data_IF_911931355519
#
_entry.id   IF_911931355519
#
_cell.length_a   1.000
_cell.length_b   1.000
_cell.length_c   1.000
_cell.angle_alpha   90.00
_cell.angle_beta   90.00
_cell.angle_gamma   90.00
#
_symmetry.space_group_name_H-M   'P 1'
#
loop_
_entity.id
_entity.type
_entity.pdbx_description
1 polymer ?
#
# COMPACT_ATOMS: atom_id res chain seq x y z
N UNK A 1 85.78 24.78 3.02
CA UNK A 1 85.81 23.73 3.67
C UNK A 1 85.39 22.27 3.07
N UNK A 2 85.87 21.59 2.46
CA UNK A 2 84.57 20.57 1.71
C UNK A 2 84.99 19.22 2.94
N UNK A 3 83.33 19.07 3.02
CA UNK A 3 83.00 18.09 4.24
C UNK A 3 83.08 16.54 3.46
N UNK A 4 84.25 16.23 3.95
CA UNK A 4 84.20 14.75 3.32
C UNK A 4 83.15 13.53 3.59
N UNK A 5 82.57 13.22 2.60
CA UNK A 5 81.54 11.93 2.71
C UNK A 5 81.91 10.87 3.55
N UNK A 6 81.39 10.41 4.62
CA UNK A 6 81.75 9.19 5.41
C UNK A 6 81.21 8.44 4.56
N UNK A 7 81.33 7.12 4.19
CA UNK A 7 81.02 6.06 3.62
C UNK A 7 80.54 4.71 4.02
N UNK A 8 80.50 4.89 5.73
CA UNK A 8 79.60 4.34 6.54
C UNK A 8 78.24 4.60 6.59
N UNK A 9 78.50 6.59 6.78
CA UNK A 9 76.80 6.79 6.85
C UNK A 9 75.86 6.18 5.62
N UNK A 10 76.78 6.60 4.09
CA UNK A 10 76.04 6.46 2.91
C UNK A 10 75.62 4.79 2.85
N UNK A 11 76.55 3.63 3.34
CA UNK A 11 76.22 2.40 3.35
C UNK A 11 74.78 2.25 4.42
N UNK A 12 74.78 2.76 5.55
CA UNK A 12 73.81 2.32 6.65
C UNK A 12 72.49 2.97 6.09
N UNK A 13 72.27 3.86 5.33
CA UNK A 13 71.47 4.45 4.63
C UNK A 13 70.77 3.87 3.58
N UNK A 14 71.55 3.24 2.78
CA UNK A 14 71.22 2.30 1.30
C UNK A 14 70.90 1.15 2.23
N UNK A 15 71.36 0.29 3.36
CA UNK A 15 71.23 -0.97 4.13
C UNK A 15 69.54 -0.66 4.76
N UNK A 16 69.61 0.07 4.94
CA UNK A 16 68.30 0.98 5.70
C UNK A 16 67.14 1.50 4.91
N UNK A 17 67.39 1.90 3.74
CA UNK A 17 66.38 1.72 3.02
C UNK A 17 65.76 0.67 1.64
N UNK A 18 66.97 -0.34 1.50
CA UNK A 18 66.48 -1.57 1.31
C UNK A 18 65.70 -2.25 2.50
N UNK A 19 66.33 -2.32 3.55
CA UNK A 19 65.14 -3.17 4.54
C UNK A 19 63.81 -2.35 4.68
N UNK A 20 63.84 -1.37 4.70
CA UNK A 20 62.20 -0.58 4.69
C UNK A 20 61.74 -0.97 3.32
N UNK A 21 62.48 -0.37 2.11
CA UNK A 21 61.65 -1.14 1.05
C UNK A 21 60.95 -2.57 1.43
N UNK A 22 61.97 -3.56 1.48
CA UNK A 22 61.72 -4.97 1.70
C UNK A 22 60.35 -5.00 2.96
N UNK A 23 60.44 -4.19 3.75
CA UNK A 23 59.32 -4.67 5.14
C UNK A 23 57.67 -3.70 4.36
N UNK A 24 58.19 -2.65 3.73
CA UNK A 24 57.17 -2.14 3.08
C UNK A 24 56.45 -3.21 1.69
N UNK A 25 57.38 -3.64 0.85
CA UNK A 25 56.77 -4.55 -0.03
C UNK A 25 56.31 -5.97 0.81
N UNK A 26 56.62 -6.31 2.08
CA UNK A 26 56.10 -7.39 3.04
C UNK A 26 54.79 -7.39 3.37
N UNK A 27 54.42 -5.98 4.12
CA UNK A 27 53.37 -5.39 4.47
C UNK A 27 52.09 -5.53 3.55
N UNK A 28 52.78 -4.88 2.52
CA UNK A 28 51.77 -3.78 1.36
C UNK A 28 51.43 -5.52 0.14
N UNK A 29 52.56 -6.32 0.32
CA UNK A 29 52.43 -7.45 -0.59
C UNK A 29 51.46 -8.69 0.27
N UNK A 30 51.08 -8.73 1.19
CA UNK A 30 50.55 -9.50 1.97
C UNK A 30 49.00 -9.77 1.62
N UNK A 31 48.40 -8.98 0.72
CA UNK A 31 46.81 -9.43 0.46
C UNK A 31 45.71 -9.14 1.57
N UNK A 32 46.42 -9.38 2.48
CA UNK A 32 45.28 -8.90 3.27
C UNK A 32 44.20 -7.82 3.78
N UNK A 33 44.71 -6.84 3.29
CA UNK A 33 44.79 -5.28 2.89
C UNK A 33 43.32 -4.87 1.40
N UNK A 34 43.40 -5.87 0.79
CA UNK A 34 42.12 -6.37 -0.30
C UNK A 34 41.08 -6.88 0.44
N UNK A 35 40.05 -6.02 1.18
CA UNK A 35 38.27 -6.75 1.18
C UNK A 35 38.01 -6.55 -0.23
N UNK A 36 37.49 -8.18 -0.04
CA UNK A 36 36.78 -8.33 -1.55
C UNK A 36 35.87 -7.88 -1.49
N UNK A 37 35.18 -6.66 -2.26
CA UNK A 37 33.84 -5.92 -2.15
C UNK A 37 33.21 -6.42 -2.94
N UNK A 38 31.99 -6.10 -3.42
CA UNK A 38 31.17 -6.52 -4.90
C UNK A 38 30.76 -5.15 -5.04
N UNK A 39 30.54 -4.89 -6.35
CA UNK A 39 30.47 -3.57 -6.86
C UNK A 39 29.06 -4.08 -7.20
N UNK A 40 27.92 -2.92 -6.97
CA UNK A 40 26.30 -3.29 -6.99
C UNK A 40 26.12 -2.05 -7.83
N UNK A 41 24.84 -2.07 -8.54
CA UNK A 41 24.44 -0.85 -9.16
C UNK A 41 23.18 -0.82 -8.86
N UNK A 42 22.61 0.43 -8.90
CA UNK A 42 21.22 1.09 -8.49
C UNK A 42 20.60 1.80 -9.52
N UNK A 43 19.12 2.04 -10.07
CA UNK A 43 18.65 2.71 -11.01
C UNK A 43 17.37 3.64 -10.04
N UNK A 44 17.82 4.87 -10.06
CA UNK A 44 16.60 5.99 -9.27
C UNK A 44 15.65 6.55 -10.17
N UNK A 45 14.84 6.57 -10.46
CA UNK A 45 13.70 7.60 -10.98
C UNK A 45 14.08 8.73 -10.28
N UNK A 46 13.85 9.03 -8.97
CA UNK A 46 13.68 9.90 -8.31
C UNK A 46 15.01 10.77 -8.21
N UNK A 47 14.83 11.93 -7.31
CA UNK A 47 15.60 13.08 -7.49
C UNK A 47 17.43 12.34 -6.40
N UNK A 48 18.50 12.20 -6.71
CA UNK A 48 19.56 11.52 -5.31
C UNK A 48 19.98 12.82 -5.14
N UNK A 49 19.38 14.26 -4.63
CA UNK A 49 19.99 15.50 -4.21
C UNK A 49 20.13 15.06 -3.12
N UNK A 50 21.40 15.19 -2.24
CA UNK A 50 22.25 14.97 -1.15
C UNK A 50 22.84 13.90 -1.00
N UNK A 51 23.07 12.65 -1.98
CA UNK A 51 23.71 11.73 -2.12
C UNK A 51 25.22 12.05 -2.66
N UNK A 52 25.97 11.71 -1.73
CA UNK A 52 27.27 12.14 -2.36
C UNK A 52 28.25 10.67 -2.52
N UNK A 53 28.84 11.10 -3.31
CA UNK A 53 30.10 9.65 -3.61
C UNK A 53 30.69 9.94 -2.12
N UNK A 54 30.67 8.55 -1.73
CA UNK A 54 31.54 7.93 -0.32
C UNK A 54 30.39 7.78 1.11
N UNK A 55 28.95 7.98 0.52
CA UNK A 55 27.79 8.08 1.16
C UNK A 55 27.75 6.57 1.57
N UNK A 56 26.90 6.19 3.08
CA UNK A 56 27.10 5.44 3.09
C UNK A 56 26.08 4.12 2.68
N UNK A 57 25.67 3.24 1.98
CA UNK A 57 24.89 2.14 1.89
C UNK A 57 24.52 1.23 3.43
N UNK A 58 23.67 0.83 3.78
CA UNK A 58 23.17 0.30 4.96
C UNK A 58 22.22 -0.40 4.70
N UNK A 59 22.48 -2.01 5.54
CA UNK A 59 21.56 -2.58 5.66
C UNK A 59 21.09 -3.01 6.80
N UNK A 60 19.92 -2.21 7.19
CA UNK A 60 18.67 -1.94 8.16
C UNK A 60 19.67 -1.65 9.14
N UNK A 61 20.09 -0.17 9.34
CA UNK A 61 21.12 0.61 9.93
C UNK A 61 22.34 -0.09 10.09
N UNK A 62 23.01 -0.69 9.52
CA UNK A 62 24.61 -1.35 9.61
C UNK A 62 25.29 -0.86 8.71
N UNK A 63 26.12 0.12 8.49
CA UNK A 63 27.01 0.45 7.05
C UNK A 63 27.50 -1.66 6.58
N UNK A 64 27.44 -1.41 5.07
CA UNK A 64 27.85 -2.48 4.54
C UNK A 64 28.39 -2.30 3.51
N UNK A 65 28.57 -0.57 3.19
CA UNK A 65 29.08 -0.72 1.92
C UNK A 65 29.19 1.15 2.06
N UNK A 66 29.69 1.66 0.75
CA UNK A 66 29.65 3.02 0.16
C UNK A 66 29.29 3.12 -1.10
N UNK A 67 28.91 4.28 -1.18
CA UNK A 67 28.63 4.89 -2.68
C UNK A 67 30.11 5.23 -3.36
N UNK A 68 30.17 5.05 -4.63
CA UNK A 68 31.64 4.84 -5.38
C UNK A 68 31.44 6.07 -6.70
N UNK A 69 30.07 5.80 -7.35
CA UNK A 69 30.24 6.74 -8.40
C UNK A 69 28.34 7.11 -8.77
N UNK A 70 27.73 8.15 -9.05
CA UNK A 70 26.65 8.55 -9.62
C UNK A 70 26.56 9.26 -10.91
N UNK A 71 25.74 8.85 -11.75
CA UNK A 71 26.07 9.07 -13.36
C UNK A 71 24.18 9.32 -13.57
N UNK A 72 23.95 10.04 -14.62
CA UNK A 72 22.97 10.14 -15.20
C UNK A 72 22.79 9.65 -16.40
N UNK A 73 21.61 8.68 -16.63
CA UNK A 73 21.84 7.99 -17.88
C UNK A 73 20.49 7.69 -18.75
N UNK A 74 20.63 7.74 -19.68
CA UNK A 74 18.89 7.83 -21.03
C UNK A 74 18.59 6.43 -21.11
N UNK A 75 17.65 5.74 -21.09
CA UNK A 75 16.81 3.95 -21.76
C UNK A 75 16.75 4.97 -23.13
N UNK A 76 17.05 4.23 -23.70
CA UNK A 76 17.15 4.48 -25.27
C UNK A 76 15.20 4.17 -25.85
N UNK A 77 15.31 2.53 -24.89
CA UNK A 77 14.01 2.00 -25.30
C UNK A 77 12.55 2.76 -24.54
N UNK A 78 12.69 3.05 -23.68
CA UNK A 78 11.85 3.67 -22.75
C UNK A 78 11.89 5.34 -22.68
N UNK A 79 12.91 5.95 -23.21
CA UNK A 79 13.02 7.62 -23.89
C UNK A 79 13.13 7.72 -21.74
N UNK A 80 13.31 7.11 -21.07
CA UNK A 80 13.62 7.36 -19.24
C UNK A 80 14.79 7.95 -18.85
N UNK A 81 14.78 8.89 -17.96
CA UNK A 81 15.85 8.97 -17.54
C UNK A 81 16.21 8.50 -16.08
N UNK A 82 16.82 7.88 -15.81
CA UNK A 82 17.90 7.03 -14.67
C UNK A 82 19.00 7.80 -14.24
N UNK A 83 18.63 8.08 -12.71
CA UNK A 83 20.22 8.17 -11.93
C UNK A 83 20.61 6.64 -11.45
N UNK A 84 21.91 6.90 -12.14
CA UNK A 84 22.60 5.18 -11.97
C UNK A 84 23.59 5.27 -10.47
N UNK A 85 23.79 4.86 -10.06
CA UNK A 85 24.20 5.21 -8.87
C UNK A 85 25.27 3.90 -8.35
N UNK A 86 26.43 3.86 -8.56
CA UNK A 86 27.42 2.56 -8.15
C UNK A 86 27.61 2.30 -6.51
N UNK A 87 28.00 1.05 -5.80
CA UNK A 87 28.20 0.97 -4.85
C UNK A 87 29.23 -0.34 -4.73
N UNK A 88 29.96 -0.27 -3.56
CA UNK A 88 30.47 -1.20 -3.44
C UNK A 88 30.22 -1.56 -1.86
N UNK A 89 29.86 -3.15 -1.65
CA UNK A 89 29.48 -3.58 -0.82
C UNK A 89 30.46 -4.53 -0.10
N UNK A 90 30.83 -4.32 1.20
CA UNK A 90 31.58 -5.42 2.29
C UNK A 90 30.65 -6.49 2.55
N UNK A 91 31.06 -7.75 2.36
CA UNK A 91 30.05 -9.07 2.47
C UNK A 91 30.78 -9.55 3.90
N UNK A 92 31.90 -9.23 3.90
CA UNK A 92 32.23 -9.49 5.66
C UNK A 92 31.41 -8.68 6.35
N UNK A 93 30.65 -7.46 6.54
CA UNK A 93 29.72 -7.47 7.88
C UNK A 93 28.51 -8.24 7.33
N UNK A 94 28.26 -9.30 6.83
CA UNK A 94 27.37 -9.92 6.86
C UNK A 94 26.97 -11.68 6.90
N UNK A 95 26.50 -11.83 7.95
CA UNK A 95 27.09 -13.16 8.45
C UNK A 95 26.11 -14.23 8.19
N UNK A 96 25.52 -15.28 7.67
CA UNK A 96 25.12 -16.17 7.77
C UNK A 96 25.03 -17.81 8.66
N UNK A 97 24.23 -18.41 8.84
CA UNK A 97 24.32 -19.40 9.94
C UNK A 97 25.52 -20.49 9.55
N UNK A 98 25.87 -19.79 8.23
CA UNK A 98 27.28 -21.17 7.68
C UNK A 98 28.40 -20.40 8.04
N UNK A 99 28.54 -19.21 8.35
CA UNK A 99 29.59 -18.60 8.85
C UNK A 99 29.33 -17.47 7.81
N UNK A 100 30.39 -16.00 7.77
CA UNK A 100 30.61 -14.75 6.69
C UNK A 100 30.25 -15.16 5.47
N UNK A 101 30.13 -14.67 4.00
CA UNK A 101 30.20 -14.60 3.05
C UNK A 101 31.51 -14.38 2.62
N UNK A 102 32.38 -14.09 3.10
CA UNK A 102 33.25 -14.24 2.45
C UNK A 102 34.29 -15.17 2.28
N UNK A 103 33.55 -17.10 2.47
CA UNK A 103 34.63 -17.97 1.90
C UNK A 103 33.62 -17.88 0.64
N UNK A 104 32.58 -17.41 -0.13
CA UNK A 104 32.63 -18.05 -1.49
C UNK A 104 33.17 -17.14 -2.76
N UNK A 105 33.39 -17.65 -3.84
CA UNK A 105 33.47 -16.81 -4.92
C UNK A 105 32.91 -15.58 -5.09
N UNK A 106 33.62 -14.52 -6.09
CA UNK A 106 33.09 -13.08 -6.36
C UNK A 106 31.47 -13.76 -7.05
N UNK A 107 31.55 -14.99 -8.07
CA UNK A 107 30.48 -15.33 -8.55
C UNK A 107 29.57 -15.29 -7.80
N UNK A 108 29.76 -16.43 -7.19
CA UNK A 108 28.79 -16.94 -5.81
C UNK A 108 27.93 -16.04 -5.18
N UNK A 109 28.63 -14.97 -4.54
CA UNK A 109 28.30 -13.66 -3.76
C UNK A 109 27.15 -12.70 -5.08
N UNK A 110 27.87 -12.39 -5.90
CA UNK A 110 27.06 -11.91 -7.26
C UNK A 110 25.58 -12.69 -7.16
N UNK A 111 25.61 -13.86 -7.45
CA UNK A 111 24.39 -14.80 -7.70
C UNK A 111 23.45 -14.78 -6.22
N UNK A 112 23.89 -15.34 -5.14
CA UNK A 112 23.47 -14.86 -4.06
C UNK A 112 22.55 -13.55 -3.53
N UNK A 113 23.49 -12.19 -4.00
CA UNK A 113 22.85 -10.83 -4.16
C UNK A 113 21.32 -10.82 -5.12
N UNK A 114 21.77 -11.62 -6.26
CA UNK A 114 20.64 -11.53 -7.23
C UNK A 114 19.34 -12.39 -6.89
N UNK A 115 19.74 -13.51 -5.99
CA UNK A 115 18.84 -14.54 -5.36
C UNK A 115 17.78 -13.55 -4.23
N UNK A 116 19.02 -12.82 -3.50
CA UNK A 116 18.10 -11.68 -2.58
C UNK A 116 17.13 -10.74 -2.88
N UNK A 117 17.45 -10.35 -4.15
CA UNK A 117 16.57 -9.45 -4.12
C UNK A 117 14.97 -10.11 -5.04
N UNK A 118 15.34 -11.53 -5.46
CA UNK A 118 14.15 -11.85 -6.09
C UNK A 118 13.39 -12.45 -4.53
N UNK A 119 13.76 -13.52 -4.04
CA UNK A 119 13.57 -14.41 -3.06
C UNK A 119 13.02 -13.49 -1.88
N UNK A 120 14.21 -12.92 -1.30
CA UNK A 120 13.68 -12.16 0.34
C UNK A 120 13.14 -10.43 -0.24
N UNK A 121 12.86 -10.29 -1.58
CA UNK A 121 12.87 -8.67 -1.94
C UNK A 121 13.85 -7.84 -1.78
N UNK A 122 14.80 -8.16 -1.56
CA UNK A 122 15.80 -7.19 -1.57
C UNK A 122 15.91 -5.69 -2.39
N UNK A 123 15.55 -4.45 -1.55
CA UNK A 123 15.75 -3.34 -2.43
C UNK A 123 16.61 -1.90 -1.60
N UNK A 124 16.76 -1.08 -2.57
CA UNK A 124 17.78 0.13 -2.31
C UNK A 124 16.38 1.18 -1.82
N UNK A 125 16.85 1.65 -1.04
CA UNK A 125 15.76 3.40 -1.03
C UNK A 125 16.33 4.13 -0.34
N UNK A 126 16.44 5.23 -0.87
CA UNK A 126 17.08 6.65 -0.59
C UNK A 126 16.79 6.92 0.77
N UNK A 127 17.23 7.02 1.89
CA UNK A 127 16.81 7.38 2.74
C UNK A 127 17.88 9.14 4.10
N UNK A 128 17.06 9.61 4.65
CA UNK A 128 17.79 10.84 5.24
C UNK A 128 18.60 10.76 5.94
N UNK A 129 20.30 10.94 5.84
CA UNK A 129 21.14 10.73 6.98
C UNK A 129 21.05 11.86 7.76
N UNK A 130 20.89 12.92 7.62
CA UNK A 130 20.49 14.43 7.93
C UNK A 130 19.59 15.24 7.89
N UNK A 131 18.55 15.67 8.60
CA UNK A 131 17.83 16.22 7.96
C UNK A 131 18.03 18.07 8.06
N UNK A 132 19.17 18.25 8.54
CA UNK A 132 19.85 19.65 9.03
C UNK A 132 20.79 19.97 7.33
N UNK A 133 21.02 18.88 6.89
CA UNK A 133 22.49 18.92 6.08
C UNK A 133 21.69 18.82 4.30
N UNK A 134 20.61 17.94 4.71
CA UNK A 134 20.11 17.45 3.75
C UNK A 134 20.71 16.23 2.74
N UNK A 135 21.32 15.66 3.48
CA UNK A 135 22.11 14.80 3.19
C UNK A 135 21.46 13.09 3.24
N UNK A 136 22.02 12.33 2.00
CA UNK A 136 20.77 11.29 1.96
C UNK A 136 22.39 9.62 2.16
N UNK A 137 21.75 8.78 2.27
CA UNK A 137 22.20 7.41 2.33
C UNK A 137 21.44 6.53 1.49
N UNK A 138 21.83 5.57 1.47
CA UNK A 138 21.07 4.24 0.56
C UNK A 138 21.11 3.69 1.54
N UNK A 139 19.55 2.48 2.23
CA UNK A 139 19.39 2.09 3.08
C UNK A 139 19.10 0.47 2.03
N UNK A 140 19.37 -0.65 2.30
CA UNK A 140 19.33 -1.72 1.56
C UNK A 140 17.72 -2.56 3.10
N UNK A 141 17.39 -2.90 2.44
CA UNK A 141 15.54 -3.36 2.87
C UNK A 141 15.90 -4.72 2.26
N UNK A 142 15.24 -6.29 3.21
CA UNK A 142 14.57 -7.14 2.42
C UNK A 142 12.98 -7.26 2.58
N UNK A 143 12.41 -7.20 1.97
CA UNK A 143 10.77 -7.35 2.13
C UNK A 143 10.22 -8.31 0.90
N UNK A 144 9.54 -9.20 1.25
CA UNK A 144 8.96 -9.97 0.46
C UNK A 144 7.96 -10.00 -0.61
N UNK A 145 7.29 -8.19 0.06
CA UNK A 145 6.15 -8.02 -0.43
C UNK A 145 6.48 -6.87 -1.50
N UNK A 146 7.35 -6.48 -1.34
CA UNK A 146 7.65 -6.01 -2.62
C UNK A 146 8.45 -6.56 -3.58
N UNK A 147 7.52 -6.52 -5.36
CA UNK A 147 8.33 -6.62 -6.28
C UNK A 147 9.35 -6.17 -6.63
N UNK A 148 10.31 -6.44 -7.11
CA UNK A 148 11.60 -6.39 -7.69
C UNK A 148 11.33 -5.66 -8.59
N UNK A 149 11.48 -4.72 -9.65
CA UNK A 149 11.81 -3.94 -10.71
C UNK A 149 13.14 -3.93 -10.93
N UNK A 150 13.44 -4.60 -11.96
CA UNK A 150 14.66 -3.88 -12.35
C UNK A 150 14.45 -3.31 -14.06
N UNK A 151 15.71 -2.77 -13.82
CA UNK A 151 15.71 -1.37 -15.24
C UNK A 151 16.65 -2.06 -16.39
N UNK A 152 17.40 -2.98 -16.20
CA UNK A 152 17.99 -4.13 -16.94
C UNK A 152 18.78 -3.26 -18.24
N UNK A 153 19.60 -2.57 -17.86
CA UNK A 153 20.83 -1.58 -19.04
C UNK A 153 21.32 -2.99 -19.29
N UNK A 154 21.17 -4.26 -20.03
CA UNK A 154 21.78 -4.82 -20.52
C UNK A 154 23.50 -4.15 -21.59
N UNK A 155 23.29 -2.76 -21.93
CA UNK A 155 23.87 -2.51 -22.55
C UNK A 155 25.53 -2.35 -22.09
N UNK A 156 25.34 -1.53 -20.83
CA UNK A 156 25.73 -0.93 -19.71
C UNK A 156 26.63 -1.20 -18.62
N UNK A 157 25.60 -2.25 -18.12
CA UNK A 157 25.84 -3.16 -16.88
C UNK A 157 26.05 -4.82 -17.11
N UNK A 158 25.90 -5.30 -18.33
CA UNK A 158 26.00 -6.69 -18.12
C UNK A 158 26.55 -7.33 -17.09
N UNK A 159 27.53 -6.88 -16.41
CA UNK A 159 28.40 -7.66 -15.91
C UNK A 159 28.13 -7.56 -14.11
N UNK A 160 27.05 -6.51 -13.66
CA UNK A 160 27.27 -5.48 -12.56
C UNK A 160 25.65 -6.42 -12.14
N UNK A 161 25.86 -6.76 -10.96
CA UNK A 161 24.98 -6.97 -10.02
C UNK A 161 23.54 -5.61 -9.54
N UNK A 162 22.64 -5.95 -10.40
CA UNK A 162 21.43 -4.80 -10.41
C UNK A 162 21.06 -4.60 -8.84
N UNK A 163 20.90 -3.90 -8.00
CA UNK A 163 19.98 -3.96 -6.91
C UNK A 163 18.47 -3.32 -7.32
N UNK A 164 17.11 -3.86 -6.98
CA UNK A 164 16.22 -2.77 -7.71
C UNK A 164 15.93 -1.64 -6.77
N UNK A 165 15.22 -0.26 -6.87
CA UNK A 165 15.05 0.70 -6.42
C UNK A 165 14.04 0.69 -6.00
N UNK A 166 13.27 1.45 -5.10
CA UNK A 166 11.84 2.04 -4.37
C UNK A 166 12.29 3.45 -4.15
N UNK A 167 10.70 3.82 -4.22
CA UNK A 167 10.77 5.53 -4.00
C UNK A 167 11.24 6.08 -2.47
N UNK A 168 11.78 6.98 -2.16
CA UNK A 168 12.29 7.31 -0.91
C UNK A 168 10.72 6.84 -0.15
N UNK A 169 11.12 7.37 1.40
CA UNK A 169 10.26 7.32 1.97
C UNK A 169 9.21 8.93 2.07
N UNK A 170 9.93 10.44 2.03
CA UNK A 170 9.83 11.00 1.31
C UNK A 170 8.57 11.38 0.26
N UNK A 171 9.35 10.85 -0.41
CA UNK A 171 8.83 10.89 -1.98
C UNK A 171 7.56 10.09 -1.92
N UNK A 172 7.15 8.84 -1.32
CA UNK A 172 6.23 8.36 -1.11
C UNK A 172 5.00 9.23 -0.09
N UNK A 173 5.52 9.91 0.75
CA UNK A 173 4.55 10.90 1.77
C UNK A 173 4.28 12.08 0.78
N UNK A 174 5.02 12.51 -0.13
CA UNK A 174 4.65 13.94 -0.99
C UNK A 174 3.66 13.04 -2.29
N UNK A 175 3.78 12.01 -2.58
CA UNK A 175 2.83 11.34 -3.69
C UNK A 175 1.47 10.98 -3.09
N UNK A 176 1.38 10.75 -1.60
CA UNK A 176 -0.07 10.75 -1.15
C UNK A 176 -0.53 12.05 -1.09
N UNK A 177 0.42 13.36 -0.27
CA UNK A 177 -0.36 14.21 -0.85
C UNK A 177 -0.56 15.27 -1.89
N UNK A 178 -0.01 14.41 -2.63
CA UNK A 178 -0.55 14.81 -4.18
C UNK A 178 -1.57 14.64 -4.57
N UNK A 179 -1.84 13.14 -4.64
CA UNK A 179 -3.10 12.51 -4.71
C UNK A 179 -4.05 12.85 -3.96
N UNK A 180 -4.25 12.95 -2.77
CA UNK A 180 -5.16 13.50 -1.83
C UNK A 180 -5.69 14.89 -2.25
N UNK A 181 -4.51 15.59 -2.64
CA UNK A 181 -4.97 17.13 -3.10
C UNK A 181 -5.96 17.13 -4.85
N UNK A 182 -5.34 16.32 -5.39
CA UNK A 182 -6.06 15.84 -6.77
C UNK A 182 -7.49 15.91 -6.33
N UNK A 183 -7.43 14.55 -5.58
CA UNK A 183 -8.85 14.19 -5.26
C UNK A 183 -9.74 14.85 -4.63
N UNK A 184 -9.40 16.10 -3.83
CA UNK A 184 -9.92 17.17 -3.65
C UNK A 184 -10.37 18.15 -4.18
N UNK A 185 -9.66 18.48 -4.99
CA UNK A 185 -9.72 19.43 -6.48
C UNK A 185 -10.54 18.76 -7.33
N UNK A 186 -11.21 17.68 -7.53
CA UNK A 186 -11.57 17.17 -8.35
C UNK A 186 -13.01 16.75 -7.54
N UNK A 187 -13.29 17.07 -6.16
CA UNK A 187 -14.64 16.98 -5.37
C UNK A 187 -15.40 18.00 -7.02
N UNK A 188 -16.85 17.17 -7.41
CA UNK A 188 -17.49 18.37 -7.80
C UNK A 188 -18.72 18.83 -7.29
N UNK A 189 -17.79 19.77 -7.21
CA UNK A 189 -18.66 20.61 -6.13
C UNK A 189 -20.27 21.41 -6.40
N UNK A 190 -20.15 21.48 -7.80
CA UNK A 190 -21.06 21.58 -8.81
C UNK A 190 -22.45 20.38 -8.47
N UNK A 191 -22.00 19.05 -8.78
CA UNK A 191 -22.98 18.24 -8.23
C UNK A 191 -23.56 18.15 -7.16
N UNK A 192 -22.32 18.26 -6.06
CA UNK A 192 -22.98 18.31 -4.66
C UNK A 192 -23.84 19.07 -4.27
N UNK A 193 -23.90 20.36 -4.74
CA UNK A 193 -24.59 21.54 -4.71
C UNK A 193 -25.92 21.65 -5.39
N UNK A 194 -25.34 20.85 -6.42
CA UNK A 194 -26.71 20.66 -7.26
C UNK A 194 -28.02 19.52 -6.70
N UNK A 195 -27.14 18.84 -6.15
CA UNK A 195 -28.14 17.44 -5.37
C UNK A 195 -28.46 18.02 -4.17
N UNK A 196 -27.90 18.71 -3.24
CA UNK A 196 -28.39 19.43 -2.32
C UNK A 196 -29.46 20.57 -2.81
N UNK A 197 -29.41 20.91 -4.03
CA UNK A 197 -30.30 22.14 -4.23
C UNK A 197 -31.35 21.11 -4.96
N UNK A 198 -31.34 20.00 -5.23
CA UNK A 198 -32.70 19.24 -5.54
C UNK A 198 -33.69 18.47 -4.25
N UNK A 199 -32.68 18.09 -3.63
CA UNK A 199 -32.68 17.64 -2.22
C UNK A 199 -34.08 18.81 -1.35
N UNK A 200 -33.37 19.78 -1.16
CA UNK A 200 -34.15 21.24 -0.78
C UNK A 200 -35.32 21.39 -1.80
N UNK A 201 -35.24 21.54 -3.10
CA UNK A 201 -36.13 21.48 -3.63
C UNK A 201 -37.58 20.46 -3.70
N UNK A 202 -37.24 19.20 -3.37
CA UNK A 202 -37.99 18.02 -2.59
C UNK A 202 -38.56 18.17 -2.00
N UNK A 203 -37.62 18.81 -0.76
CA UNK A 203 -38.42 18.71 0.78
C UNK A 203 -39.63 20.01 0.73
N UNK A 204 -39.27 20.58 -0.25
CA UNK A 204 -39.98 22.36 -0.08
C UNK A 204 -41.02 21.91 -0.97
N UNK A 205 -41.03 20.74 -2.26
CA UNK A 205 -42.33 20.21 -2.84
C UNK A 205 -43.47 19.98 -2.11
N UNK A 206 -42.85 19.14 -0.95
CA UNK A 206 -43.32 17.80 0.01
C UNK A 206 -44.11 18.98 1.16
N UNK A 207 -43.37 19.26 1.47
CA UNK A 207 -44.08 20.38 2.61
C UNK A 207 -44.98 21.45 2.23
N UNK A 208 -45.12 21.97 0.92
CA UNK A 208 -45.93 22.70 0.24
C UNK A 208 -46.95 22.46 -0.52
N UNK A 209 -47.24 20.74 -0.62
CA UNK A 209 -47.64 20.24 -1.32
C UNK A 209 -49.05 20.26 -0.65
N UNK A 210 -49.78 21.25 -1.79
CA UNK A 210 -51.45 21.25 -1.22
C UNK A 210 -52.12 19.80 -1.03
N UNK A 211 -51.73 18.84 -1.09
CA UNK A 211 -52.87 16.68 -0.83
C UNK A 211 -52.24 17.46 0.85
N UNK A 212 -51.54 18.04 1.62
CA UNK A 212 -51.27 17.47 2.93
C UNK A 212 -52.63 18.10 3.85
N UNK A 213 -53.39 19.71 3.31
CA UNK A 213 -54.42 20.25 3.89
C UNK A 213 -55.40 18.98 3.72
N UNK A 214 -55.58 18.40 2.31
CA UNK A 214 -56.52 17.45 1.45
C UNK A 214 -56.94 16.00 2.27
N UNK A 215 -55.65 15.84 2.68
CA UNK A 215 -56.05 14.05 3.16
C UNK A 215 -55.79 14.67 4.65
N UNK A 216 -55.42 16.11 5.51
CA UNK A 216 -55.58 15.87 6.70
C UNK A 216 -57.71 15.68 7.16
N UNK A 217 -58.21 16.97 5.98
CA UNK A 217 -59.34 17.08 5.83
C UNK A 217 -60.14 15.92 5.43
N UNK A 218 -59.81 15.00 4.54
CA UNK A 218 -60.15 13.45 3.88
C UNK A 218 -60.45 13.03 5.63
N UNK A 219 -59.34 13.15 6.10
CA UNK A 219 -58.97 12.10 7.21
C UNK A 219 -60.16 12.33 8.62
N UNK A 220 -60.19 13.72 8.73
CA UNK A 220 -61.32 13.72 9.74
C UNK A 220 -62.47 13.99 9.02
N UNK A 221 -62.65 13.91 7.89
CA UNK A 221 -63.95 13.48 7.22
C UNK A 221 -64.37 11.68 7.22
N UNK A 222 -63.21 11.42 7.16
CA UNK A 222 -63.71 9.39 7.19
C UNK A 222 -63.58 8.99 9.28
N UNK A 223 -62.99 9.76 9.60
CA UNK A 223 -63.83 9.87 11.51
C UNK A 223 -64.87 10.00 11.71
N UNK A 224 -65.22 11.11 11.10
CA UNK A 224 -66.35 11.37 11.67
C UNK A 224 -67.60 10.48 10.84
N UNK A 225 -67.18 10.10 9.55
CA UNK A 225 -68.37 9.39 8.98
C UNK A 225 -68.00 7.74 9.75
N UNK A 226 -67.14 7.09 10.34
CA UNK A 226 -66.95 5.99 11.16
C UNK A 226 -67.80 6.19 12.62
N UNK A 227 -67.38 7.41 13.28
CA UNK A 227 -68.32 7.97 14.01
C UNK A 227 -69.72 7.74 13.94
N UNK A 228 -70.61 8.33 12.90
CA UNK A 228 -71.91 8.12 12.63
C UNK A 228 -72.28 6.62 11.91
N UNK A 229 -71.24 5.63 11.74
CA UNK A 229 -71.87 4.53 11.11
C UNK A 229 -71.91 3.63 12.32
N UNK A 230 -70.89 4.08 13.56
CA UNK A 230 -71.08 3.06 14.55
C UNK A 230 -71.98 3.66 15.59
N UNK A 231 -72.09 5.22 15.39
CA UNK A 231 -73.98 5.49 16.29
C UNK A 231 -75.06 4.88 15.51
N UNK A 232 -74.99 4.59 14.14
CA UNK A 232 -75.87 3.87 13.44
C UNK A 232 -76.31 2.60 14.02
N UNK A 233 -74.94 1.76 13.78
CA UNK A 233 -74.91 0.30 14.29
C UNK A 233 -74.96 0.03 15.69
N UNK A 234 -75.02 0.94 16.51
CA UNK A 234 -75.02 0.61 17.88
C UNK A 234 -76.60 1.22 18.29
N UNK A 235 -77.11 1.64 17.55
CA UNK A 235 -78.77 1.99 17.22
C UNK A 235 -79.52 0.74 16.37
N UNK A 236 -79.10 -0.33 16.09
CA UNK A 236 -79.56 -1.37 15.45
C UNK A 236 -78.81 -2.76 15.86
N UNK A 237 -78.25 -2.98 16.79
CA UNK A 237 -77.92 -4.00 17.22
C UNK A 237 -79.12 -5.11 17.68
N UNK A 238 -79.75 -4.29 18.10
CA UNK A 238 -81.19 -5.35 18.87
C UNK A 238 -81.75 -6.23 17.95
N UNK A 239 -82.39 -5.24 16.86
CA UNK A 239 -83.53 -6.33 15.43
C UNK A 239 -82.46 -7.05 14.96
N UNK A 240 -81.56 -7.14 14.66
CA UNK A 240 -80.34 -7.86 14.30
C UNK A 240 -79.78 -9.00 14.78
N UNK A 241 -79.62 -8.82 16.41
CA UNK A 241 -79.64 -10.23 17.51
C UNK A 241 -80.75 -11.18 17.16
N UNK A 242 -81.94 -9.70 17.59
CA UNK A 242 -83.44 -11.04 17.39
C UNK A 242 -83.53 -11.82 15.93
N UNK A 243 -82.70 -10.94 14.65
CA UNK A 243 -83.14 -11.86 13.25
C UNK A 243 -82.51 -12.79 12.76
N UNK A 244 -80.83 -12.79 13.74
CA UNK A 244 -79.92 -13.57 13.95
C UNK A 244 -80.56 -14.91 14.80
N UNK A 245 -81.10 -14.79 15.83
CA UNK A 245 -81.12 -15.85 16.78
C UNK A 245 -82.86 -16.65 16.16
N UNK A 246 -84.12 -15.80 15.69
CA UNK A 246 -84.99 -16.10 14.81
C UNK A 246 -84.40 -17.32 13.29
N UNK A 247 -83.82 -16.72 13.09
CA UNK A 247 -83.10 -17.76 11.86
C UNK A 247 -82.54 -18.88 12.15
N UNK A 248 -81.74 -18.79 12.94
CA UNK A 248 -81.27 -19.86 13.35
C UNK A 248 -82.20 -20.89 14.40
N UNK A 249 -83.31 -20.38 15.26
CA UNK A 249 -84.44 -21.57 15.78
C UNK A 249 -85.41 -22.14 14.71
N UNK A 250 -84.97 -21.32 13.14
CA UNK A 250 -86.02 -21.57 12.18
C UNK A 250 -85.06 -22.73 12.01
N UNK A 251 -84.35 -22.37 11.31
CA UNK A 251 -83.05 -24.26 10.57
C UNK A 251 -83.25 -25.08 11.76
N UNK A 252 -83.22 -24.90 13.33
CA UNK A 252 -83.28 -25.80 14.00
C UNK A 252 -84.13 -26.88 13.83
N UNK A 253 -85.32 -25.82 13.57
CA UNK A 253 -86.76 -26.50 13.47
C UNK A 253 -86.89 -27.47 12.22
N UNK A 254 -86.50 -26.86 11.01
CA UNK A 254 -86.35 -27.77 9.61
C UNK A 254 -85.40 -28.91 9.85
N UNK A 255 -83.99 -28.70 10.47
CA UNK A 255 -83.58 -30.16 10.20
C UNK A 255 -84.03 -31.45 11.36
N UNK A 256 -84.90 -30.87 12.96
CA UNK A 256 -85.70 -31.71 13.35
C UNK A 256 -87.28 -31.66 12.47
N UNK A 257 -87.68 -31.49 11.39
CA UNK A 257 -88.81 -32.05 10.98
C UNK A 257 -88.33 -32.51 9.69
N UNK A 258 -87.02 -32.25 8.88
CA UNK A 258 -86.56 -33.68 7.78
C UNK A 258 -86.06 -34.61 8.40
N UNK A 259 -86.01 -35.34 9.60
CA UNK A 259 -85.16 -36.38 10.34
C UNK A 259 -86.73 -37.25 10.78
N UNK A 260 -87.54 -36.56 10.38
CA UNK A 260 -89.05 -37.58 11.07
C UNK A 260 -89.34 -37.75 9.44
N UNK A 261 -88.96 -37.47 8.23
CA UNK A 261 -90.18 -38.03 7.06
C UNK A 261 -89.01 -38.81 6.15
N UNK A 262 -87.73 -39.74 6.57
CA UNK A 262 -86.86 -40.27 5.88
C UNK A 262 -86.60 -40.95 6.08
N UNK A 263 -87.31 -42.41 6.22
CA UNK A 263 -86.88 -44.06 6.11
C UNK A 263 -87.95 -44.09 5.03
N UNK A 264 -87.61 -45.27 4.17
CA UNK A 264 -87.99 -45.36 2.62
C UNK A 264 -88.92 -46.30 2.55
N UNK A 265 -89.88 -46.14 1.11
CA UNK A 265 -91.08 -46.87 0.27
C UNK A 265 -89.10 -46.98 -0.27
N UNK A 266 -89.21 -48.58 -0.24
CA UNK A 266 -88.49 -49.53 -1.52
C UNK A 266 -89.10 -50.24 -1.81
N UNK A 267 -89.55 -50.91 -2.82
CA UNK A 267 -90.55 -52.06 -2.97
C UNK A 267 -90.24 -53.27 -3.02
N UNK A 268 -91.22 -54.17 -2.80
CA UNK A 268 -90.79 -55.67 -3.38
C UNK A 268 -90.29 -57.00 -2.76
#
# INVERSE_FOLDING_TARGET
MSRQANPRVIGAFVVGSLFLTAVGLVLFGSGHWFKERVTVVMYFDGSVNGLDVGAPVKLRGVAVGTVTGIQLVMQEKQRRLYIRVFAELDPSQIYTRGGALTRAAQADREEALRQACKEFGLHARLEMQSLLTGKLFIELNADPTIQARFVEMKDLDEDIVEIPTVPSTSEQVMQVIKNAAEHLGELPMGEILQDARESLAAINRIVNAPEIPQTLEALHSATARLDVLLAKLDAHTDPLLTSARRAAERTARLAETMEHEVHPTAAA
#
